data_IF_578606771991
#
_entry.id   IF_578606771991
#
_cell.length_a   1.000
_cell.length_b   1.000
_cell.length_c   1.000
_cell.angle_alpha   90.00
_cell.angle_beta   90.00
_cell.angle_gamma   90.00
#
_symmetry.space_group_name_H-M   'P 1'
#
loop_
_entity.id
_entity.type
_entity.pdbx_description
1 polymer ?
#
# COMPACT_ATOMS: atom_id res chain seq x y z
N UNK A 1 24.26 -16.92 3.70
CA UNK A 1 24.06 -15.23 3.34
C UNK A 1 25.52 -15.30 2.57
N UNK A 2 26.15 -14.84 1.21
CA UNK A 2 27.28 -14.87 0.40
C UNK A 2 27.29 -13.59 0.30
N UNK A 3 28.56 -12.66 0.26
CA UNK A 3 29.29 -11.85 0.31
C UNK A 3 29.95 -11.56 -1.33
N UNK A 4 30.25 -10.54 -1.64
CA UNK A 4 31.72 -10.11 -2.70
C UNK A 4 31.91 -9.15 -2.41
N UNK A 5 33.35 -9.05 -2.30
CA UNK A 5 34.30 -7.52 -2.26
C UNK A 5 34.51 -7.48 -4.09
N UNK A 6 33.99 -6.57 -4.12
CA UNK A 6 34.58 -5.87 -5.69
C UNK A 6 35.75 -5.16 -5.90
N UNK A 7 36.72 -4.98 -6.26
CA UNK A 7 37.58 -3.81 -6.90
C UNK A 7 36.91 -2.81 -7.68
N UNK A 8 37.52 -1.60 -7.60
CA UNK A 8 36.74 -0.01 -8.69
C UNK A 8 36.71 -0.77 -10.11
N UNK A 9 37.33 -1.68 -10.71
CA UNK A 9 37.70 -1.80 -11.95
C UNK A 9 37.12 -3.50 -11.91
N UNK A 10 36.05 -3.94 -11.16
CA UNK A 10 35.35 -4.95 -10.99
C UNK A 10 35.75 -6.76 -11.12
N UNK A 11 36.44 -6.46 -10.66
CA UNK A 11 37.30 -7.81 -10.45
C UNK A 11 36.67 -8.23 -8.73
N UNK A 12 36.65 -9.60 -8.83
CA UNK A 12 35.74 -10.27 -7.51
C UNK A 12 37.80 -10.22 -6.36
N UNK A 13 37.45 -9.64 -5.00
CA UNK A 13 38.87 -9.60 -4.68
C UNK A 13 38.70 -11.07 -3.70
N UNK A 14 37.49 -10.99 -2.91
CA UNK A 14 37.41 -12.01 -1.92
C UNK A 14 35.87 -11.88 -1.90
N UNK A 15 35.14 -13.69 -1.31
CA UNK A 15 33.77 -14.02 -1.17
C UNK A 15 33.57 -14.35 0.41
N UNK A 16 33.45 -13.28 1.03
CA UNK A 16 32.97 -13.55 2.44
C UNK A 16 31.63 -14.21 2.62
N UNK A 17 31.19 -15.43 3.46
CA UNK A 17 30.31 -16.58 3.66
C UNK A 17 30.27 -16.75 4.78
N UNK A 18 28.83 -17.04 5.30
CA UNK A 18 28.10 -17.63 6.86
C UNK A 18 28.67 -18.78 6.73
N UNK A 19 28.50 -19.74 5.41
CA UNK A 19 28.83 -20.95 5.39
C UNK A 19 29.93 -21.43 5.35
N UNK A 20 31.23 -20.62 5.13
CA UNK A 20 32.48 -20.73 5.34
C UNK A 20 33.16 -20.35 6.46
N UNK A 21 34.18 -21.47 7.48
CA UNK A 21 34.52 -21.13 8.67
C UNK A 21 35.74 -20.60 8.53
N UNK A 22 36.53 -20.33 7.19
CA UNK A 22 37.60 -19.06 7.18
C UNK A 22 37.33 -18.13 6.93
N UNK A 23 36.05 -17.91 6.33
CA UNK A 23 35.61 -16.23 5.66
C UNK A 23 35.83 -15.62 6.73
N UNK A 24 36.24 -14.04 5.60
CA UNK A 24 36.01 -13.20 6.58
C UNK A 24 34.52 -12.90 7.27
N UNK A 25 34.91 -12.91 8.71
CA UNK A 25 33.29 -12.51 9.45
C UNK A 25 33.14 -11.45 9.24
N UNK A 26 31.40 -11.69 8.55
CA UNK A 26 30.64 -9.98 8.65
C UNK A 26 29.47 -10.47 9.53
N UNK A 27 29.07 -9.06 10.23
CA UNK A 27 28.54 -9.59 11.26
C UNK A 27 28.03 -7.98 12.13
N UNK A 28 26.39 -8.09 12.67
CA UNK A 28 26.08 -6.98 12.80
C UNK A 28 25.65 -5.89 11.10
N UNK A 29 25.20 -6.65 10.44
CA UNK A 29 25.11 -6.29 9.34
C UNK A 29 23.52 -5.66 9.33
N UNK A 30 23.02 -4.25 8.60
CA UNK A 30 21.84 -3.85 8.75
C UNK A 30 22.39 -3.18 6.69
N UNK A 31 20.95 -4.05 6.13
CA UNK A 31 20.62 -3.41 5.07
C UNK A 31 19.31 -2.02 5.44
N UNK A 32 19.36 -1.03 5.01
CA UNK A 32 18.26 -0.24 5.30
C UNK A 32 17.47 0.07 3.69
N UNK A 33 16.52 -0.23 3.70
CA UNK A 33 15.85 0.35 2.07
C UNK A 33 14.61 1.13 2.33
N UNK A 34 14.74 1.92 1.97
CA UNK A 34 13.54 3.14 2.34
C UNK A 34 13.01 4.10 0.82
N UNK A 35 11.87 4.32 0.81
CA UNK A 35 11.37 5.65 -0.26
C UNK A 35 11.48 6.81 0.74
N UNK A 36 12.33 7.59 -0.05
CA UNK A 36 12.15 8.52 0.21
C UNK A 36 12.36 9.59 -1.19
N UNK A 37 11.82 11.05 -1.22
CA UNK A 37 11.56 11.49 -2.18
C UNK A 37 10.79 10.88 -3.70
N UNK A 38 10.02 9.97 -3.39
CA UNK A 38 9.38 9.43 -4.78
C UNK A 38 10.72 8.20 -5.36
N UNK A 39 12.19 8.20 -4.29
CA UNK A 39 12.83 7.29 -4.96
C UNK A 39 13.26 6.42 -3.89
N UNK A 40 13.17 5.21 -4.13
CA UNK A 40 13.88 3.52 -3.59
C UNK A 40 15.44 3.99 -3.35
N UNK A 41 15.72 3.94 -1.77
CA UNK A 41 17.11 4.04 -1.69
C UNK A 41 17.65 3.23 -0.77
N UNK A 42 18.55 2.80 -1.15
CA UNK A 42 19.63 1.74 0.18
C UNK A 42 20.37 2.24 0.49
N UNK A 43 21.21 2.03 1.63
CA UNK A 43 22.30 1.65 2.76
C UNK A 43 22.71 0.48 3.04
N UNK A 44 23.61 -0.07 3.49
CA UNK A 44 24.39 -1.37 3.77
C UNK A 44 25.43 -1.08 4.73
N UNK A 45 25.42 -1.28 5.72
CA UNK A 45 26.28 -0.85 7.36
C UNK A 45 26.43 -2.67 7.88
N UNK A 46 27.85 -2.65 7.99
CA UNK A 46 28.28 -4.06 8.50
C UNK A 46 29.45 -3.66 9.61
N UNK A 47 29.77 -4.56 9.84
CA UNK A 47 30.97 -4.66 10.75
C UNK A 47 31.97 -5.94 10.44
N UNK A 48 33.48 -6.26 10.73
CA UNK A 48 34.55 -6.76 10.20
C UNK A 48 35.67 -7.44 11.59
N UNK A 49 35.64 -8.09 11.29
CA UNK A 49 37.16 -8.33 12.01
C UNK A 49 38.54 -8.00 11.23
N UNK A 50 38.87 -6.64 11.59
CA UNK A 50 39.84 -5.75 10.91
C UNK A 50 41.33 -6.86 10.94
N UNK A 51 41.30 -7.82 11.58
CA UNK A 51 42.98 -9.12 11.34
C UNK A 51 43.07 -9.98 10.78
N UNK A 52 41.47 -9.81 10.14
CA UNK A 52 41.11 -11.09 8.69
C UNK A 52 42.21 -10.88 7.51
N UNK A 53 43.08 -11.89 7.33
CA UNK A 53 43.59 -11.80 5.84
C UNK A 53 42.47 -10.71 4.55
N UNK A 54 41.31 -10.90 4.91
CA UNK A 54 40.78 -10.44 3.58
C UNK A 54 40.05 -8.78 3.95
N UNK A 55 40.17 -8.76 5.39
CA UNK A 55 40.53 -7.23 5.40
C UNK A 55 40.80 -6.15 4.55
N UNK A 56 41.94 -6.49 4.05
CA UNK A 56 42.68 -5.37 3.40
C UNK A 56 41.73 -4.98 1.97
N UNK A 57 41.51 -6.17 1.53
CA UNK A 57 40.30 -5.63 0.13
C UNK A 57 39.10 -4.95 0.47
N UNK A 58 38.93 -4.74 1.76
CA UNK A 58 37.61 -3.70 1.88
C UNK A 58 38.80 -2.02 1.91
N UNK A 59 38.85 -1.42 1.28
CA UNK A 59 38.34 0.17 0.66
C UNK A 59 38.32 0.99 0.22
N UNK A 60 38.01 1.83 0.93
CA UNK A 60 36.94 3.28 0.25
C UNK A 60 36.76 3.26 -1.30
N UNK A 61 35.63 3.31 -1.79
CA UNK A 61 35.20 3.30 -3.03
C UNK A 61 35.05 1.71 -3.96
N UNK A 62 36.00 0.95 -3.50
CA UNK A 62 35.40 -0.71 -4.06
C UNK A 62 34.08 -1.01 -3.63
N UNK A 63 33.61 -1.97 -3.94
CA UNK A 63 31.91 -2.43 -3.53
C UNK A 63 32.10 -3.65 -2.69
N UNK A 64 30.45 -3.67 -2.04
CA UNK A 64 29.93 -5.01 -1.85
C UNK A 64 28.98 -4.91 -2.42
N UNK A 65 28.84 -6.67 -2.79
CA UNK A 65 27.53 -7.16 -3.67
C UNK A 65 27.03 -8.12 -2.97
N UNK A 66 25.89 -8.75 -2.86
CA UNK A 66 25.09 -9.65 -2.71
C UNK A 66 23.79 -10.22 -3.18
N UNK A 67 23.17 -10.91 -3.14
CA UNK A 67 21.61 -11.02 -3.64
C UNK A 67 20.70 -10.76 -1.87
N UNK A 68 20.02 -9.87 -1.86
CA UNK A 68 19.32 -9.67 -1.20
C UNK A 68 18.31 -11.05 -0.87
N UNK A 69 17.45 -10.93 0.45
CA UNK A 69 15.99 -11.80 0.60
C UNK A 69 15.34 -11.92 -0.64
N UNK A 70 15.10 -10.73 -1.32
CA UNK A 70 14.19 -10.53 -2.96
C UNK A 70 14.32 -11.20 -3.59
N UNK A 71 15.53 -11.85 -4.04
CA UNK A 71 16.27 -11.98 -4.95
C UNK A 71 17.01 -10.98 -6.02
N UNK A 72 17.07 -10.01 -5.38
CA UNK A 72 17.80 -8.42 -6.49
C UNK A 72 18.60 -8.63 -5.85
N UNK A 73 19.66 -8.44 -7.30
CA UNK A 73 21.14 -8.02 -6.91
C UNK A 73 21.44 -6.79 -6.27
N UNK A 74 22.55 -6.86 -5.06
CA UNK A 74 22.54 -5.60 -4.90
C UNK A 74 24.12 -5.18 -4.42
N UNK A 75 24.50 -4.15 -5.12
CA UNK A 75 25.63 -3.64 -5.03
C UNK A 75 26.04 -2.04 -4.53
N UNK A 76 26.99 -2.25 -3.32
CA UNK A 76 27.15 -1.05 -2.62
C UNK A 76 28.62 -0.23 -2.93
N UNK A 77 28.49 0.82 -2.95
CA UNK A 77 29.77 1.52 -3.10
C UNK A 77 30.40 1.57 -1.26
N UNK A 78 31.52 1.25 -1.13
CA UNK A 78 32.14 1.38 0.29
C UNK A 78 32.41 2.99 0.55
N UNK A 79 31.74 3.85 1.52
CA UNK A 79 31.30 5.01 1.40
C UNK A 79 32.90 5.64 2.53
N UNK A 80 32.17 4.73 3.87
CA UNK A 80 33.39 5.33 4.85
C UNK A 80 33.35 3.92 6.12
N UNK A 81 34.45 4.20 7.29
CA UNK A 81 34.94 3.22 7.86
C UNK A 81 34.93 4.14 9.10
N UNK A 82 34.15 3.28 10.10
CA UNK A 82 34.91 3.28 11.59
C UNK A 82 35.15 2.57 12.27
N UNK A 83 36.24 2.42 13.20
CA UNK A 83 36.44 1.20 14.10
C UNK A 83 37.91 1.34 14.62
N UNK A 84 38.49 0.29 15.12
CA UNK A 84 39.32 -0.19 15.77
C UNK A 84 40.62 -0.72 15.10
N UNK A 85 41.76 -1.36 15.85
CA UNK A 85 42.56 -2.39 15.25
C UNK A 85 42.35 -4.06 15.30
N UNK A 86 41.03 -3.84 16.00
CA UNK A 86 39.92 -5.41 16.23
C UNK A 86 39.30 -5.27 15.35
N UNK A 87 38.34 -4.48 14.85
CA UNK A 87 37.04 -4.29 14.61
C UNK A 87 36.52 -3.30 14.02
N UNK A 88 35.67 -3.06 12.72
CA UNK A 88 36.02 -1.90 11.50
C UNK A 88 34.53 -2.00 10.96
N UNK A 89 34.04 -0.81 11.55
CA UNK A 89 32.40 -1.13 10.67
C UNK A 89 32.51 -0.52 9.10
N UNK A 90 31.61 -0.91 8.47
CA UNK A 90 31.44 0.12 7.03
C UNK A 90 30.12 0.34 6.75
N UNK A 91 30.11 1.71 6.32
CA UNK A 91 28.93 1.93 5.94
C UNK A 91 28.76 2.53 4.27
N UNK A 92 27.94 1.54 3.52
CA UNK A 92 28.25 1.53 2.19
C UNK A 92 26.66 2.20 1.41
N UNK A 93 26.59 2.57 0.24
CA UNK A 93 25.37 3.07 -0.44
C UNK A 93 25.25 2.59 -1.69
N UNK A 94 24.11 2.31 -1.77
CA UNK A 94 23.65 1.99 -2.76
C UNK A 94 24.02 2.50 -4.30
N UNK A 95 24.36 1.79 -5.30
CA UNK A 95 25.26 2.33 -6.73
C UNK A 95 23.77 3.72 -7.18
N UNK A 96 22.83 3.42 -7.08
CA UNK A 96 22.32 4.78 -7.46
C UNK A 96 22.56 5.60 -6.77
N UNK A 97 22.98 5.73 -5.76
CA UNK A 97 22.76 6.97 -4.74
C UNK A 97 24.27 7.55 -5.35
N UNK A 98 24.99 7.26 -6.24
CA UNK A 98 26.32 8.40 -7.10
C UNK A 98 25.44 9.76 -7.63
N UNK A 99 24.16 9.40 -7.61
CA UNK A 99 23.55 10.47 -8.81
C UNK A 99 23.17 11.84 -7.20
N UNK A 100 23.52 11.14 -6.11
CA UNK A 100 23.95 12.38 -5.00
C UNK A 100 24.55 13.76 -5.37
N UNK A 101 26.03 12.51 -5.85
CA UNK A 101 27.54 13.61 -5.91
C UNK A 101 27.05 14.48 -7.33
N UNK A 102 26.12 14.38 -8.24
CA UNK A 102 26.10 14.72 -9.41
C UNK A 102 25.18 16.41 -9.25
N UNK A 103 25.60 17.49 -9.49
CA UNK A 103 24.65 18.57 -9.46
C UNK A 103 23.67 18.91 -10.59
N UNK A 104 22.57 19.03 -10.40
CA UNK A 104 21.59 19.50 -10.75
C UNK A 104 21.08 20.82 -11.82
N UNK A 105 21.52 20.82 -13.00
CA UNK A 105 21.36 22.52 -13.84
C UNK A 105 19.88 22.71 -13.70
N UNK A 106 19.91 23.97 -14.02
CA UNK A 106 18.41 24.71 -14.29
C UNK A 106 17.89 24.12 -15.31
N UNK A 107 16.05 23.61 -15.34
CA UNK A 107 15.65 22.73 -15.98
C UNK A 107 15.03 23.82 -16.70
N UNK A 108 14.70 24.50 -17.51
CA UNK A 108 13.75 25.65 -17.99
C UNK A 108 12.66 25.21 -18.98
N UNK A 109 11.38 26.24 -18.64
CA UNK A 109 10.33 25.50 -18.86
C UNK A 109 10.39 25.29 -20.77
N UNK A 110 10.17 24.11 -21.09
CA UNK A 110 10.11 23.80 -22.27
C UNK A 110 8.58 24.05 -22.93
N UNK A 111 8.61 24.26 -24.21
CA UNK A 111 7.40 24.96 -25.06
C UNK A 111 6.38 23.50 -25.49
N UNK A 112 6.48 23.00 -25.27
CA UNK A 112 5.51 21.79 -24.89
C UNK A 112 5.56 20.65 -23.97
N UNK A 113 4.82 20.14 -23.86
CA UNK A 113 4.51 19.16 -22.50
C UNK A 113 5.46 17.29 -22.77
N UNK A 114 6.56 17.23 -21.54
CA UNK A 114 6.79 16.15 -21.93
C UNK A 114 6.92 14.86 -21.24
N UNK A 115 7.05 13.35 -21.08
CA UNK A 115 7.15 12.56 -20.75
C UNK A 115 7.67 12.62 -19.69
N UNK A 116 7.71 11.93 -18.84
CA UNK A 116 8.54 11.43 -17.54
C UNK A 116 10.11 11.42 -18.24
N UNK A 117 10.03 10.09 -18.98
CA UNK A 117 11.41 9.74 -19.73
C UNK A 117 12.56 10.64 -20.43
N UNK A 118 11.86 11.80 -21.15
CA UNK A 118 12.37 13.12 -21.94
C UNK A 118 13.24 13.84 -20.96
N UNK A 119 12.81 14.06 -19.18
CA UNK A 119 13.34 14.65 -18.44
C UNK A 119 14.28 13.86 -17.67
N UNK A 120 14.21 13.00 -17.53
CA UNK A 120 15.19 11.89 -16.92
C UNK A 120 16.39 11.59 -18.15
N UNK A 121 16.24 11.53 -19.30
CA UNK A 121 17.46 11.25 -20.19
C UNK A 121 17.97 12.21 -20.45
N UNK A 122 17.10 13.55 -20.78
CA UNK A 122 18.16 14.86 -21.07
C UNK A 122 18.79 15.81 -19.61
N UNK A 123 18.17 15.41 -18.40
CA UNK A 123 18.39 16.04 -17.18
C UNK A 123 19.04 15.46 -16.04
N UNK A 124 18.52 14.41 -15.93
CA UNK A 124 18.77 14.07 -14.54
C UNK A 124 20.31 12.16 -15.11
N UNK A 125 20.04 11.65 -15.77
CA UNK A 125 20.66 10.39 -16.40
C UNK A 125 21.50 10.80 -17.69
N UNK A 126 21.80 11.73 -18.45
CA UNK A 126 22.73 12.07 -19.48
C UNK A 126 23.74 11.87 -19.05
N UNK A 127 24.53 11.02 -19.88
CA UNK A 127 25.91 10.59 -20.01
C UNK A 127 26.18 9.64 -18.97
N UNK A 128 25.50 9.57 -17.91
CA UNK A 128 25.19 8.23 -16.48
C UNK A 128 25.74 6.89 -16.72
N UNK A 129 25.52 6.68 -17.71
CA UNK A 129 24.87 5.11 -17.82
C UNK A 129 23.96 4.25 -17.18
N UNK A 130 23.05 5.29 -16.86
CA UNK A 130 21.67 4.87 -16.38
C UNK A 130 20.78 4.69 -17.82
N UNK A 131 19.87 3.91 -17.73
CA UNK A 131 18.90 3.39 -18.99
C UNK A 131 17.16 3.50 -17.86
N UNK A 132 16.45 3.61 -19.26
CA UNK A 132 15.35 3.40 -18.70
C UNK A 132 14.29 2.40 -18.78
N UNK A 133 13.97 0.79 -18.22
CA UNK A 133 13.92 -0.14 -18.31
C UNK A 133 12.63 -0.27 -18.32
N UNK A 134 11.72 0.14 -17.34
CA UNK A 134 10.14 0.10 -17.28
C UNK A 134 9.49 1.20 -16.67
N UNK A 135 8.42 1.61 -17.49
CA UNK A 135 7.74 3.17 -17.35
C UNK A 135 6.69 2.88 -17.69
N UNK A 136 5.61 2.61 -16.67
CA UNK A 136 4.66 2.75 -16.25
C UNK A 136 3.26 3.71 -16.36
N UNK A 137 4.17 4.79 -16.51
CA UNK A 137 3.56 6.35 -17.21
C UNK A 137 3.90 7.03 -17.58
N UNK A 138 4.32 6.22 -18.96
CA UNK A 138 4.75 6.45 -20.42
C UNK A 138 4.16 7.63 -21.00
N UNK A 139 2.50 7.36 -20.81
CA UNK A 139 1.53 8.39 -21.28
C UNK A 139 1.32 9.66 -20.54
N UNK A 140 2.07 9.81 -19.41
CA UNK A 140 2.09 11.01 -18.99
C UNK A 140 2.69 12.17 -19.41
N UNK A 141 2.52 13.19 -19.47
CA UNK A 141 3.07 14.73 -20.14
C UNK A 141 2.88 15.50 -19.15
N UNK A 142 4.24 16.36 -18.94
CA UNK A 142 3.89 17.34 -18.01
C UNK A 142 4.77 18.95 -18.87
N UNK A 143 5.11 20.08 -18.29
CA UNK A 143 5.50 21.10 -18.83
C UNK A 143 6.37 21.40 -17.49
N UNK A 144 7.72 20.93 -16.91
CA UNK A 144 8.04 21.06 -15.47
C UNK A 144 8.94 22.11 -15.79
N UNK A 145 9.31 22.91 -15.06
CA UNK A 145 10.53 23.83 -14.74
C UNK A 145 11.22 23.98 -13.23
N UNK A 146 12.38 24.17 -13.26
CA UNK A 146 12.84 23.55 -12.01
C UNK A 146 14.57 24.92 -11.98
N UNK A 147 14.20 25.77 -11.41
CA UNK A 147 15.53 26.78 -11.07
C UNK A 147 16.26 26.41 -9.39
N UNK A 148 17.51 26.58 -10.00
CA UNK A 148 18.36 26.21 -8.19
C UNK A 148 19.47 25.42 -8.71
N UNK A 149 20.73 26.11 -8.33
CA UNK A 149 21.86 25.10 -9.34
C UNK A 149 22.36 24.56 -7.69
N UNK A 150 21.22 24.38 -6.50
CA UNK A 150 21.82 23.37 -5.49
C UNK A 150 21.62 22.12 -5.56
N UNK A 151 20.66 21.59 -5.91
CA UNK A 151 20.35 20.42 -5.85
C UNK A 151 21.21 18.87 -6.51
N UNK A 152 20.86 18.15 -5.66
CA UNK A 152 21.66 16.88 -6.84
C UNK A 152 20.66 16.53 -7.46
N UNK A 153 21.15 15.46 -8.56
CA UNK A 153 20.50 14.87 -9.45
C UNK A 153 20.05 13.68 -8.91
N UNK A 154 19.64 13.20 -8.00
CA UNK A 154 18.80 12.38 -6.83
C UNK A 154 17.90 12.97 -6.44
N UNK A 155 17.83 14.58 -6.17
CA UNK A 155 16.89 14.95 -5.35
C UNK A 155 15.94 15.44 -6.66
N UNK A 156 16.50 15.74 -7.54
CA UNK A 156 15.91 16.20 -9.18
C UNK A 156 15.03 14.87 -9.87
N UNK A 157 15.67 13.93 -9.52
CA UNK A 157 14.82 12.66 -9.88
C UNK A 157 13.40 12.66 -9.42
N UNK A 158 13.63 12.40 -7.98
CA UNK A 158 12.64 12.45 -7.28
C UNK A 158 11.86 13.52 -7.49
N UNK A 159 11.89 14.91 -7.78
CA UNK A 159 11.35 15.81 -7.59
C UNK A 159 10.08 15.92 -9.07
N UNK A 160 10.88 15.42 -10.43
CA UNK A 160 10.43 15.27 -11.07
C UNK A 160 9.18 14.34 -11.16
N UNK A 161 9.80 12.62 -10.44
CA UNK A 161 8.71 12.21 -9.82
C UNK A 161 7.48 12.19 -9.80
N UNK A 162 7.55 13.05 -8.36
CA UNK A 162 6.66 13.98 -7.76
C UNK A 162 5.33 14.96 -8.72
N UNK A 163 6.12 15.41 -9.41
CA UNK A 163 5.45 15.92 -10.30
C UNK A 163 4.57 15.31 -11.62
N UNK A 164 4.70 14.17 -11.49
CA UNK A 164 4.37 12.86 -12.53
C UNK A 164 3.42 11.99 -11.35
N UNK A 165 2.65 12.67 -10.76
CA UNK A 165 1.25 12.21 -9.78
C UNK A 165 2.22 11.32 -9.00
N UNK A 166 3.27 11.53 -8.31
CA UNK A 166 3.80 10.69 -7.45
C UNK A 166 4.53 9.36 -7.81
N UNK A 167 4.78 9.52 -8.97
CA UNK A 167 5.29 8.37 -9.60
C UNK A 167 6.68 7.82 -8.81
N UNK A 168 6.63 6.65 -8.42
CA UNK A 168 8.14 6.28 -7.60
C UNK A 168 9.29 5.66 -8.43
N UNK A 169 10.20 5.56 -8.42
CA UNK A 169 11.53 4.96 -8.82
C UNK A 169 12.34 4.33 -8.16
N UNK A 170 12.53 3.23 -8.53
CA UNK A 170 13.84 1.91 -8.54
C UNK A 170 14.93 2.00 -8.97
N UNK A 171 16.20 1.65 -8.84
CA UNK A 171 17.29 1.71 -9.12
C UNK A 171 17.70 -0.21 -9.54
N UNK A 172 17.93 -0.32 -10.33
CA UNK A 172 18.08 -1.98 -10.97
C UNK A 172 19.50 -2.51 -11.90
N UNK A 173 20.25 -3.01 -10.97
CA UNK A 173 21.07 -3.77 -11.56
C UNK A 173 21.30 -5.14 -12.46
N UNK A 174 22.02 -5.39 -12.94
CA UNK A 174 22.18 -6.76 -13.89
C UNK A 174 23.69 -7.41 -13.86
N UNK A 175 24.04 -8.26 -13.01
CA UNK A 175 25.27 -8.81 -13.59
C UNK A 175 25.55 -9.78 -14.08
N UNK A 176 26.86 -10.10 -14.45
CA UNK A 176 27.54 -11.20 -15.38
C UNK A 176 28.68 -12.02 -14.71
N UNK A 177 28.68 -12.45 -13.67
CA UNK A 177 30.13 -12.66 -12.78
C UNK A 177 30.28 -11.14 -11.69
N UNK A 178 31.50 -10.10 -11.92
CA UNK A 178 31.49 -9.48 -11.30
C UNK A 178 30.91 -8.04 -12.12
N UNK A 179 31.12 -8.41 -13.28
CA UNK A 179 30.40 -7.37 -14.00
C UNK A 179 29.36 -6.59 -14.12
N UNK A 180 29.30 -5.39 -13.75
CA UNK A 180 27.79 -4.59 -14.18
C UNK A 180 27.61 -4.82 -15.97
N UNK A 181 26.19 -5.51 -16.13
CA UNK A 181 25.98 -5.46 -17.40
C UNK A 181 24.99 -4.62 -18.06
N UNK A 182 24.01 -4.14 -17.05
CA UNK A 182 22.84 -2.79 -17.05
C UNK A 182 23.16 -2.54 -15.78
N UNK A 183 22.61 -0.97 -15.86
CA UNK A 183 22.14 -0.02 -14.43
C UNK A 183 20.67 0.06 -15.35
N UNK A 184 19.92 -0.02 -14.67
CA UNK A 184 18.39 0.66 -14.68
C UNK A 184 17.83 1.17 -13.87
N UNK A 185 16.67 2.29 -14.41
CA UNK A 185 15.84 3.09 -13.49
C UNK A 185 14.22 2.73 -14.00
N UNK A 186 13.67 2.05 -12.90
CA UNK A 186 12.32 1.39 -13.17
C UNK A 186 11.25 2.42 -12.94
N UNK A 187 10.44 3.30 -13.53
CA UNK A 187 9.38 4.16 -13.42
C UNK A 187 8.35 3.33 -12.85
N UNK A 188 7.47 3.73 -12.00
CA UNK A 188 5.96 2.66 -11.48
C UNK A 188 4.75 3.82 -10.86
N UNK A 189 3.91 3.71 -11.20
CA UNK A 189 2.48 4.54 -10.56
C UNK A 189 2.80 4.42 -9.11
N UNK A 190 2.88 3.44 -8.53
CA UNK A 190 3.39 3.12 -7.27
C UNK A 190 4.37 2.13 -7.01
N UNK A 191 5.32 1.89 -6.34
CA UNK A 191 6.13 0.57 -6.23
C UNK A 191 5.53 -0.48 -5.14
N UNK A 192 5.31 -1.78 -5.20
CA UNK A 192 4.80 -2.76 -4.11
C UNK A 192 3.21 -3.11 -4.69
N UNK A 193 2.59 -4.36 -4.06
CA UNK A 193 1.43 -4.69 -4.22
C UNK A 193 0.60 -3.53 -3.49
N UNK A 194 -0.49 -3.57 -3.84
CA UNK A 194 -1.45 -2.50 -3.59
C UNK A 194 -2.40 -3.35 -2.44
N UNK A 195 -2.89 -4.49 -2.87
CA UNK A 195 -3.32 -6.32 -2.19
C UNK A 195 -2.38 -6.30 -1.09
N UNK A 196 -3.00 -7.18 0.35
CA UNK A 196 -2.20 -7.62 1.41
C UNK A 196 -1.16 -8.41 0.99
N UNK A 197 0.22 -8.49 1.40
CA UNK A 197 0.70 -9.54 0.87
C UNK A 197 1.22 -10.79 2.29
N UNK A 198 1.20 -9.90 3.33
CA UNK A 198 1.79 -10.56 4.27
C UNK A 198 0.77 -9.88 5.42
N UNK A 199 0.64 -10.44 6.59
CA UNK A 199 0.14 -10.37 8.27
C UNK A 199 1.05 -10.49 9.30
N UNK A 200 0.99 -9.44 9.85
CA UNK A 200 2.04 -9.60 11.32
C UNK A 200 0.81 -9.43 12.40
N UNK A 201 1.06 -10.31 13.14
CA UNK A 201 0.38 -10.37 14.31
C UNK A 201 1.48 -10.52 15.56
N UNK A 202 0.71 -10.03 16.69
CA UNK A 202 1.56 -9.64 18.20
C UNK A 202 1.76 -11.15 18.53
N UNK A 203 2.67 -10.89 19.54
CA UNK A 203 2.76 -12.49 20.02
C UNK A 203 3.28 -13.80 19.19
N UNK A 204 3.38 -13.48 18.08
CA UNK A 204 3.56 -14.30 17.03
C UNK A 204 4.81 -13.71 15.73
N UNK A 205 4.80 -13.12 14.92
CA UNK A 205 5.87 -12.45 14.13
C UNK A 205 5.90 -10.79 14.41
N UNK A 206 5.12 -10.57 15.38
CA UNK A 206 5.14 -8.66 15.82
C UNK A 206 5.51 -9.04 16.54
N UNK A 207 6.97 -8.29 17.20
CA UNK A 207 7.55 -7.81 18.32
C UNK A 207 7.08 -7.14 18.95
N UNK A 208 7.15 -5.95 18.38
CA UNK A 208 6.82 -4.19 19.06
C UNK A 208 5.86 -3.30 17.96
N UNK A 209 5.18 -3.28 18.31
CA UNK A 209 4.47 -2.14 17.53
C UNK A 209 4.50 -0.46 18.15
N UNK A 210 5.04 0.37 18.22
CA UNK A 210 5.16 1.54 18.37
C UNK A 210 4.00 2.60 17.67
N UNK A 211 3.56 3.65 17.90
CA UNK A 211 2.76 4.17 17.71
C UNK A 211 2.66 5.69 18.21
N UNK A 212 3.21 7.13 17.17
CA UNK A 212 2.80 8.03 17.62
C UNK A 212 1.57 8.61 16.71
N UNK A 213 1.30 10.12 16.93
CA UNK A 213 0.62 10.88 16.22
C UNK A 213 0.54 12.43 16.92
N UNK A 214 0.50 12.90 15.62
CA UNK A 214 0.83 14.74 16.14
C UNK A 214 -0.47 15.04 14.99
N UNK A 215 -0.98 16.42 15.67
CA UNK A 215 -2.30 17.49 14.88
C UNK A 215 -1.42 18.93 14.42
N UNK A 216 0.34 18.64 15.01
CA UNK A 216 0.79 19.95 14.29
C UNK A 216 0.83 20.83 13.20
N UNK A 217 0.48 19.69 12.12
CA UNK A 217 0.29 19.88 10.94
C UNK A 217 -1.35 20.06 10.34
N UNK A 218 -2.22 19.88 11.02
CA UNK A 218 -3.71 20.17 10.52
C UNK A 218 -4.17 21.26 9.96
N UNK A 219 -4.82 20.92 8.47
CA UNK A 219 -5.54 21.67 7.63
C UNK A 219 -6.57 21.63 7.84
N UNK A 220 -7.38 22.40 8.08
CA UNK A 220 -9.22 21.97 7.51
C UNK A 220 -10.06 22.71 6.35
N UNK A 221 -8.53 24.13 6.09
CA UNK A 221 -8.82 24.41 4.72
C UNK A 221 -7.26 24.85 3.96
N UNK A 222 -7.40 24.87 2.57
CA UNK A 222 -6.66 25.12 1.92
C UNK A 222 -6.39 26.52 0.63
N UNK A 223 -5.43 26.94 0.60
CA UNK A 223 -5.65 28.07 -0.64
C UNK A 223 -4.45 27.25 -1.76
N UNK A 224 -4.97 27.36 -2.57
CA UNK A 224 -3.77 27.27 -3.62
C UNK A 224 -3.50 28.09 -4.81
N UNK A 225 -2.35 28.22 -5.00
CA UNK A 225 -1.73 29.15 -6.13
C UNK A 225 -1.25 28.33 -6.69
N UNK A 226 -1.21 28.53 -8.32
CA UNK A 226 -0.71 27.81 -9.16
C UNK A 226 0.34 28.96 -9.90
N UNK A 227 0.87 28.80 -11.71
CA UNK A 227 1.42 29.50 -12.13
C UNK A 227 0.83 30.75 -12.64
N UNK A 228 1.61 31.88 -12.41
CA UNK A 228 1.31 33.43 -13.02
C UNK A 228 1.51 32.84 -14.78
N UNK A 229 0.15 33.27 -15.21
CA UNK A 229 -0.08 33.03 -16.61
C UNK A 229 0.95 34.04 -17.53
N UNK A 230 1.29 33.86 -19.05
CA UNK A 230 2.02 34.32 -19.31
C UNK A 230 1.77 35.86 -19.97
N UNK A 231 2.33 37.02 -19.39
CA UNK A 231 1.64 38.04 -20.07
C UNK A 231 2.14 38.37 -21.52
N UNK A 232 1.02 38.14 -22.41
CA UNK A 232 1.63 38.35 -23.67
C UNK A 232 0.42 40.00 -24.29
N UNK A 233 1.03 41.31 -23.23
CA UNK A 233 0.49 41.84 -23.72
C UNK A 233 1.81 43.09 -23.77
N UNK A 234 1.59 44.42 -23.89
CA UNK A 234 3.30 45.19 -23.85
C UNK A 234 3.54 45.68 -22.64
N UNK A 235 3.08 44.90 -21.33
CA UNK A 235 3.05 45.35 -20.17
C UNK A 235 4.38 44.71 -19.42
N UNK A 236 4.92 45.36 -18.88
CA UNK A 236 6.04 44.32 -17.96
C UNK A 236 5.75 44.12 -16.29
N UNK A 237 4.34 44.13 -16.28
CA UNK A 237 3.55 43.66 -14.75
C UNK A 237 3.57 42.07 -14.68
N UNK A 238 4.09 41.13 -14.10
CA UNK A 238 3.32 40.00 -13.82
C UNK A 238 2.37 39.41 -13.42
N UNK A 239 1.52 39.09 -13.87
CA UNK A 239 0.60 38.85 -13.85
C UNK A 239 -0.21 37.49 -12.72
N UNK A 240 -1.07 37.62 -11.72
CA UNK A 240 -0.91 37.24 -10.78
C UNK A 240 -1.30 35.83 -11.06
N UNK A 241 -0.59 34.80 -10.08
CA UNK A 241 -0.71 33.35 -9.89
C UNK A 241 -1.96 33.13 -10.42
N UNK A 242 -2.84 31.95 -10.99
CA UNK A 242 -4.04 31.40 -11.23
C UNK A 242 -4.28 30.86 -9.56
N UNK A 243 -5.72 30.91 -9.24
CA UNK A 243 -6.24 30.07 -7.96
C UNK A 243 -7.28 29.09 -8.27
N UNK A 244 -8.07 28.77 -7.18
CA UNK A 244 -9.77 28.00 -8.04
C UNK A 244 -10.76 28.74 -7.83
N UNK A 245 -10.86 29.99 -7.79
CA UNK A 245 -12.00 30.82 -7.64
C UNK A 245 -12.96 30.40 -9.04
N UNK A 246 -12.36 30.51 -10.07
CA UNK A 246 -13.41 30.28 -11.45
C UNK A 246 -14.19 28.75 -11.07
N UNK A 247 -13.52 27.45 -10.29
CA UNK A 247 -14.26 25.83 -10.12
C UNK A 247 -14.82 26.17 -8.86
N UNK A 248 -15.55 25.08 -9.21
CA UNK A 248 -17.28 24.99 -8.23
C UNK A 248 -16.14 23.10 -8.03
N UNK A 249 -16.20 23.03 -6.50
CA UNK A 249 -16.43 21.35 -6.00
C UNK A 249 -17.18 21.05 -4.60
N UNK A 250 -17.70 20.20 -4.76
CA UNK A 250 -18.43 19.56 -4.06
C UNK A 250 -18.80 18.11 -3.64
N UNK A 251 -18.06 17.27 -2.93
CA UNK A 251 -18.07 16.15 -2.74
C UNK A 251 -19.06 15.52 -1.51
N UNK A 252 -19.24 16.67 -0.74
CA UNK A 252 -20.32 16.20 0.98
C UNK A 252 -18.98 16.53 1.69
N UNK A 253 -17.81 16.43 1.91
CA UNK A 253 -16.98 16.79 2.78
C UNK A 253 -15.87 17.94 2.34
N UNK A 254 -15.29 17.93 1.51
CA UNK A 254 -14.57 18.80 0.78
C UNK A 254 -15.80 19.61 -0.23
N UNK A 255 -15.11 20.83 -0.11
CA UNK A 255 -16.11 22.33 -1.22
C UNK A 255 -15.12 23.57 -1.41
N UNK A 256 -15.63 23.52 -2.38
CA UNK A 256 -14.99 25.28 -2.90
C UNK A 256 -16.56 25.89 -3.60
N UNK A 257 -16.86 26.73 -3.62
CA UNK A 257 -18.09 27.83 -4.36
C UNK A 257 -16.99 28.54 -5.02
N UNK A 258 -17.48 28.53 -6.12
CA UNK A 258 -17.64 29.95 -7.04
C UNK A 258 -17.20 31.05 -6.42
N UNK A 259 -15.76 31.83 -7.01
CA UNK A 259 -15.58 32.90 -6.30
C UNK A 259 -14.63 33.32 -4.69
N UNK A 260 -14.24 31.74 -4.46
CA UNK A 260 -13.19 31.54 -3.58
C UNK A 260 -12.08 30.64 -3.44
N UNK A 261 -11.04 31.17 -3.28
CA UNK A 261 -9.93 30.31 -3.60
C UNK A 261 -9.41 29.36 -2.89
N UNK A 262 -10.47 29.22 -1.75
CA UNK A 262 -9.94 28.07 -0.82
C UNK A 262 -10.96 27.27 -1.08
N UNK A 263 -10.21 25.86 -0.66
CA UNK A 263 -10.59 24.67 -0.81
C UNK A 263 -11.29 24.22 0.98
N UNK A 264 -12.27 23.85 1.51
CA UNK A 264 -12.28 23.70 2.51
C UNK A 264 -12.87 22.25 2.98
N UNK A 265 -12.84 21.85 4.25
CA UNK A 265 -13.09 20.47 4.73
C UNK A 265 -14.39 20.07 5.79
N UNK A 266 -15.43 20.73 5.89
CA UNK A 266 -16.72 20.62 6.64
C UNK A 266 -16.15 19.77 7.76
N UNK A 267 -15.77 18.14 7.64
CA UNK A 267 -15.34 17.58 8.49
C UNK A 267 -14.71 17.52 9.46
N UNK A 268 -13.24 18.53 9.37
CA UNK A 268 -12.10 18.70 9.55
C UNK A 268 -12.38 19.82 10.32
N UNK A 269 -12.98 20.69 10.12
CA UNK A 269 -13.87 22.02 10.86
C UNK A 269 -14.34 21.48 12.11
N UNK A 270 -15.46 20.63 11.81
CA UNK A 270 -15.88 20.01 13.25
C UNK A 270 -14.84 19.47 14.05
N UNK A 271 -14.19 18.64 14.06
CA UNK A 271 -13.27 18.32 14.47
C UNK A 271 -12.39 18.82 14.93
N UNK A 272 -11.56 19.55 14.20
CA UNK A 272 -10.63 20.44 14.86
C UNK A 272 -10.54 22.32 14.75
N UNK A 273 -11.82 22.67 14.63
CA UNK A 273 -11.67 24.16 14.90
C UNK A 273 -11.32 24.53 16.40
N UNK A 274 -10.21 25.89 16.28
CA UNK A 274 -9.84 25.99 17.55
C UNK A 274 -11.21 26.99 18.22
N UNK A 275 -11.87 27.74 17.50
CA UNK A 275 -12.97 28.68 17.72
C UNK A 275 -14.69 27.91 18.29
N UNK A 276 -14.11 26.82 17.99
CA UNK A 276 -15.69 25.77 18.37
C UNK A 276 -16.10 25.80 20.09
N UNK A 277 -16.40 26.72 21.23
CA UNK A 277 -16.40 26.35 21.83
C UNK A 277 -18.01 26.69 22.23
N UNK A 278 -18.84 28.03 21.45
CA UNK A 278 -19.84 28.87 22.13
C UNK A 278 -20.57 29.04 20.97
N UNK A 279 -20.38 28.93 19.72
CA UNK A 279 -21.41 29.42 18.75
C UNK A 279 -22.14 28.06 17.69
N UNK A 280 -22.88 28.18 17.47
CA UNK A 280 -23.18 27.56 15.97
C UNK A 280 -22.32 27.47 14.96
N UNK A 281 -21.85 25.35 14.84
CA UNK A 281 -21.12 25.57 14.08
C UNK A 281 -21.82 26.09 12.11
N UNK A 282 -22.87 26.38 11.89
CA UNK A 282 -23.09 26.84 11.11
C UNK A 282 -23.45 28.49 10.77
N UNK A 283 -22.75 29.25 12.02
CA UNK A 283 -22.53 30.47 12.26
C UNK A 283 -21.79 30.84 11.57
N UNK A 284 -21.32 31.70 10.56
CA UNK A 284 -19.92 31.79 9.71
C UNK A 284 -19.83 31.07 9.00
N UNK A 285 -20.29 30.07 7.55
CA UNK A 285 -19.81 28.89 6.96
C UNK A 285 -18.02 28.84 6.45
N UNK A 286 -17.56 29.93 6.66
CA UNK A 286 -16.22 30.38 6.57
C UNK A 286 -15.33 30.38 7.66
N UNK A 287 -16.12 30.56 8.46
CA UNK A 287 -15.01 30.86 9.77
C UNK A 287 -14.97 29.84 10.48
N UNK A 288 -13.53 29.58 11.38
CA UNK A 288 -13.72 28.50 12.35
C UNK A 288 -12.56 27.08 11.58
N UNK A 289 -11.91 27.48 10.32
CA UNK A 289 -11.18 26.60 9.38
C UNK A 289 -9.98 26.83 10.19
N UNK A 290 -8.68 25.89 9.87
CA UNK A 290 -7.48 25.66 9.83
C UNK A 290 -6.75 26.13 8.43
N UNK A 291 -6.47 27.14 8.06
CA UNK A 291 -5.88 27.47 7.14
C UNK A 291 -4.62 27.28 6.74
N UNK A 292 -3.95 26.45 5.64
CA UNK A 292 -2.93 26.05 4.77
C UNK A 292 -2.59 26.92 3.76
N UNK A 293 -1.69 26.81 2.98
CA UNK A 293 -1.15 27.69 1.82
C UNK A 293 -0.88 26.17 0.88
N UNK A 294 -1.10 26.38 -0.05
CA UNK A 294 -0.28 24.75 -1.20
C UNK A 294 -0.10 26.19 -2.80
N UNK A 295 1.10 25.57 -2.87
CA UNK A 295 1.21 26.27 -4.35
C UNK A 295 1.89 25.24 -5.44
N UNK A 296 1.82 24.87 -6.66
CA UNK A 296 1.35 23.96 -7.54
C UNK A 296 1.74 24.59 -8.91
N UNK A 297 3.06 23.98 -9.79
CA UNK A 297 3.45 24.81 -11.09
C UNK A 297 1.97 23.86 -11.67
N UNK A 298 1.45 24.91 -11.96
CA UNK A 298 0.42 24.52 -13.18
C UNK A 298 -0.48 25.94 -13.31
N UNK A 299 -1.08 25.87 -14.76
CA UNK A 299 -1.81 26.66 -15.23
C UNK A 299 -3.37 26.52 -15.16
N UNK A 300 -3.86 25.16 -15.07
CA UNK A 300 -5.03 24.64 -15.00
C UNK A 300 -6.02 24.58 -13.41
N UNK A 301 -6.61 25.40 -13.50
CA UNK A 301 -7.34 25.41 -12.08
C UNK A 301 -8.00 24.26 -11.65
N UNK A 302 -8.35 23.30 -12.36
CA UNK A 302 -8.95 22.39 -12.22
C UNK A 302 -7.93 21.19 -11.51
N UNK A 303 -6.42 21.39 -12.28
CA UNK A 303 -5.40 20.39 -12.07
C UNK A 303 -4.77 20.75 -10.53
N UNK A 304 -5.06 22.05 -10.23
CA UNK A 304 -4.46 22.73 -8.83
C UNK A 304 -5.75 22.14 -7.86
N UNK A 305 -7.12 21.93 -7.96
CA UNK A 305 -7.75 21.93 -7.41
C UNK A 305 -7.55 20.44 -6.78
N UNK A 306 -7.36 19.41 -7.81
CA UNK A 306 -6.98 17.81 -7.57
C UNK A 306 -5.87 17.75 -6.33
N UNK A 307 -4.55 18.48 -6.89
CA UNK A 307 -3.65 18.80 -6.11
C UNK A 307 -3.93 19.04 -4.59
N UNK A 308 -4.61 20.15 -4.38
CA UNK A 308 -5.23 20.84 -3.32
C UNK A 308 -5.61 19.87 -2.61
N UNK A 309 -6.89 19.03 -3.23
CA UNK A 309 -7.72 18.36 -2.53
C UNK A 309 -7.05 17.01 -2.15
N UNK A 310 -5.93 16.50 -2.74
CA UNK A 310 -4.84 15.47 -2.22
C UNK A 310 -4.33 15.72 -1.19
N UNK A 311 -3.75 16.98 -1.22
CA UNK A 311 -2.96 17.53 0.10
C UNK A 311 -3.90 18.02 1.15
N UNK A 312 -5.01 18.18 0.66
CA UNK A 312 -6.05 18.87 1.90
C UNK A 312 -6.46 17.29 2.85
N UNK A 313 -6.32 16.43 2.30
CA UNK A 313 -6.74 14.52 2.81
C UNK A 313 -5.80 14.43 3.79
N UNK A 314 -4.83 14.51 3.00
CA UNK A 314 -3.35 14.47 4.04
C UNK A 314 -3.18 14.57 5.28
N UNK A 315 -3.93 16.19 5.49
CA UNK A 315 -3.67 16.92 6.63
C UNK A 315 -4.95 17.27 6.69
N UNK A 316 -5.59 16.50 7.11
CA UNK A 316 -7.35 17.26 7.56
C UNK A 316 -7.53 15.76 8.48
N UNK A 317 -6.62 15.12 8.52
CA UNK A 317 -7.16 14.23 9.99
C UNK A 317 -5.67 14.17 10.55
N UNK A 318 -5.21 13.50 11.94
CA UNK A 318 -4.10 13.66 12.40
C UNK A 318 -2.74 12.53 11.81
N UNK A 319 -2.02 13.25 11.87
CA UNK A 319 -0.45 12.33 10.86
C UNK A 319 -0.89 10.86 11.95
N UNK A 320 -0.72 9.76 12.05
CA UNK A 320 0.10 8.81 13.05
C UNK A 320 1.40 8.13 12.38
N UNK A 321 2.24 7.88 12.83
CA UNK A 321 3.16 6.82 11.98
C UNK A 321 3.08 5.85 13.16
N UNK A 322 3.44 4.19 12.63
CA UNK A 322 3.58 3.44 13.37
C UNK A 322 4.69 2.52 12.59
N UNK A 323 5.29 2.30 13.80
CA UNK A 323 7.04 1.38 13.52
C UNK A 323 6.84 0.34 13.83
N UNK A 324 6.93 -0.81 13.16
CA UNK A 324 6.99 -2.37 13.51
C UNK A 324 8.32 -3.10 13.68
N UNK A 325 8.43 -3.73 14.89
CA UNK A 325 9.46 -4.90 14.77
C UNK A 325 8.92 -5.92 14.85
N UNK A 326 9.65 -6.23 13.64
CA UNK A 326 9.25 -8.02 13.56
C UNK A 326 10.09 -8.86 13.54
N UNK A 327 9.84 -10.65 13.25
CA UNK A 327 10.34 -11.62 13.50
C UNK A 327 11.37 -11.58 12.20
N UNK A 328 10.54 -11.49 11.25
CA UNK A 328 11.10 -11.90 9.79
C UNK A 328 10.16 -10.71 8.98
N UNK A 329 10.95 -10.17 8.11
CA UNK A 329 9.56 -9.35 6.97
C UNK A 329 10.13 -9.92 5.35
N UNK A 330 8.86 -10.82 5.27
CA UNK A 330 8.54 -11.39 4.10
C UNK A 330 8.44 -10.55 3.03
N UNK A 331 7.58 -9.34 3.03
CA UNK A 331 7.04 -8.58 2.27
C UNK A 331 7.98 -6.86 1.41
N UNK A 332 7.96 -6.82 0.52
CA UNK A 332 9.18 -6.13 0.13
C UNK A 332 8.56 -4.60 0.17
N UNK A 333 9.64 -3.37 -0.03
CA UNK A 333 9.55 -2.49 0.38
C UNK A 333 8.20 -1.62 -0.80
N UNK A 334 7.08 -1.09 -0.32
CA UNK A 334 5.32 -0.43 -1.04
C UNK A 334 4.84 -1.62 -0.94
N UNK A 335 5.06 -2.60 -0.63
CA UNK A 335 3.78 -3.60 0.03
C UNK A 335 3.12 -3.19 0.89
N UNK A 336 1.80 -3.73 0.79
CA UNK A 336 0.63 -3.62 1.88
C UNK A 336 0.81 -4.91 2.72
N UNK A 337 0.50 -4.44 3.74
CA UNK A 337 0.43 -5.58 4.98
C UNK A 337 -0.40 -5.32 5.92
N UNK A 338 -0.84 -6.37 6.45
CA UNK A 338 -1.96 -6.52 7.57
C UNK A 338 -1.14 -6.63 9.13
N UNK A 339 -1.14 -5.68 10.00
CA UNK A 339 -0.87 -5.17 11.16
C UNK A 339 -1.86 -6.00 12.15
N UNK A 340 -1.89 -6.43 13.08
CA UNK A 340 -2.88 -7.34 13.94
C UNK A 340 -2.09 -6.88 15.54
N UNK A 341 -2.39 -5.87 16.30
CA UNK A 341 -2.32 -5.63 17.73
C UNK A 341 -2.86 -5.77 18.78
N UNK A 342 -3.35 -6.83 19.29
CA UNK A 342 -4.70 -7.53 20.26
C UNK A 342 -4.68 -6.48 21.74
N UNK A 343 -3.19 -6.18 22.18
CA UNK A 343 -2.85 -5.47 23.33
C UNK A 343 -3.03 -3.75 23.69
N UNK A 344 -3.24 -3.31 22.40
CA UNK A 344 -3.80 -1.97 22.38
C UNK A 344 -4.90 -1.97 22.77
N UNK A 345 -5.37 -0.93 23.74
CA UNK A 345 -7.21 -0.84 23.76
C UNK A 345 -7.65 0.79 23.34
N UNK A 346 -8.32 0.66 22.28
CA UNK A 346 -8.64 -0.31 21.96
C UNK A 346 -7.66 -1.23 21.04
N UNK A 347 -8.11 -2.21 20.53
CA UNK A 347 -7.23 -3.30 19.70
C UNK A 347 -6.89 -2.35 18.50
N UNK A 348 -5.58 -2.85 18.10
CA UNK A 348 -5.09 -1.87 16.48
C UNK A 348 -5.22 -2.91 15.70
N UNK A 349 -5.74 -2.75 14.04
CA UNK A 349 -5.99 -3.59 13.21
C UNK A 349 -5.46 -2.25 11.60
N UNK A 350 -4.32 -2.41 11.11
CA UNK A 350 -3.63 -1.73 9.99
C UNK A 350 -3.92 -2.38 8.59
N UNK A 351 -4.19 -1.83 7.54
CA UNK A 351 -3.85 -2.41 6.58
C UNK A 351 -2.49 -1.02 6.29
N UNK A 352 -1.07 -1.32 6.10
CA UNK A 352 0.02 -0.30 6.53
C UNK A 352 0.68 -0.87 4.98
N UNK A 353 1.25 0.32 4.29
CA UNK A 353 2.43 0.15 3.24
C UNK A 353 3.61 0.50 3.94
N UNK A 354 4.50 -0.75 3.54
CA UNK A 354 6.21 -0.55 3.72
C UNK A 354 6.61 0.35 3.39
N UNK A 355 7.19 1.40 4.36
CA UNK A 355 7.94 2.54 3.57
C UNK A 355 9.68 2.79 3.60
N UNK A 356 10.09 1.68 4.82
CA UNK A 356 11.05 1.35 5.28
C UNK A 356 11.44 0.22 5.65
N UNK A 357 12.52 -0.32 5.26
CA UNK A 357 12.62 -1.90 6.19
C UNK A 357 14.00 -1.91 5.56
N UNK A 358 14.46 -2.92 7.71
CA UNK A 358 16.08 -2.73 8.19
C UNK A 358 15.82 -4.30 8.13
N UNK A 359 16.72 -4.76 6.99
CA UNK A 359 17.26 -6.23 6.90
C UNK A 359 18.45 -6.54 7.97
N UNK A 360 18.29 -7.69 8.17
CA UNK A 360 19.52 -8.23 8.99
C UNK A 360 20.26 -9.68 8.40
N UNK A 361 20.84 -9.90 7.83
CA UNK A 361 21.36 -11.18 7.49
C UNK A 361 21.97 -11.94 8.07
N UNK A 362 22.75 -11.72 9.42
CA UNK A 362 23.33 -12.61 9.89
C UNK A 362 22.80 -12.70 11.41
N UNK A 363 21.48 -12.16 11.41
CA UNK A 363 21.10 -12.29 12.87
C UNK A 363 19.36 -12.46 13.07
N UNK A 364 18.87 -13.59 12.77
CA UNK A 364 17.75 -13.83 12.63
C UNK A 364 16.43 -12.89 13.63
N UNK A 365 15.52 -12.42 13.11
CA UNK A 365 14.75 -11.67 14.00
C UNK A 365 15.03 -10.46 14.46
N UNK A 366 15.79 -9.71 13.36
CA UNK A 366 16.50 -8.24 13.89
C UNK A 366 15.97 -7.16 12.84
N UNK A 367 14.89 -8.08 12.26
CA UNK A 367 14.55 -7.13 11.04
C UNK A 367 13.33 -5.86 11.44
N UNK A 368 13.86 -4.61 10.96
CA UNK A 368 12.36 -3.75 11.58
C UNK A 368 11.81 -2.94 10.33
N UNK A 369 10.70 -2.45 10.62
CA UNK A 369 10.28 -1.75 9.22
C UNK A 369 8.88 -0.46 9.96
N UNK A 370 9.37 0.71 8.60
CA UNK A 370 8.51 1.61 9.32
C UNK A 370 7.25 1.71 8.24
N UNK A 371 6.05 1.64 8.59
CA UNK A 371 4.93 1.74 8.31
C UNK A 371 4.15 3.28 7.78
N UNK A 372 3.63 3.52 6.61
CA UNK A 372 2.92 4.36 6.03
C UNK A 372 1.92 3.82 5.25
N UNK A 373 1.21 5.08 4.93
CA UNK A 373 0.26 4.96 4.09
C UNK A 373 -1.33 3.79 4.88
N UNK A 374 -1.44 4.05 5.95
CA UNK A 374 -1.99 3.16 6.60
C UNK A 374 -3.36 3.32 6.63
N UNK A 375 -4.33 2.26 6.62
CA UNK A 375 -5.85 2.09 6.95
C UNK A 375 -6.28 1.69 8.28
N UNK A 376 -6.91 2.04 8.67
CA UNK A 376 -7.22 1.42 10.16
C UNK A 376 -8.50 0.40 9.44
N UNK A 377 -8.70 -1.00 10.43
CA UNK A 377 -9.15 -1.78 9.80
C UNK A 377 -10.13 -1.83 10.84
N UNK A 378 -11.48 -2.62 10.58
CA UNK A 378 -12.36 -2.73 11.22
C UNK A 378 -12.29 -4.02 12.56
N UNK A 379 -11.43 -4.81 11.70
CA UNK A 379 -10.99 -6.00 12.78
C UNK A 379 -9.63 -7.10 11.88
N UNK A 380 -9.52 -7.91 12.82
CA UNK A 380 -8.44 -8.82 12.05
C UNK A 380 -8.67 -9.41 11.18
N UNK A 381 -9.78 -9.81 10.40
CA UNK A 381 -10.23 -10.13 9.49
C UNK A 381 -9.66 -9.77 8.25
N UNK A 382 -8.96 -10.69 7.35
CA UNK A 382 -8.79 -10.20 5.80
C UNK A 382 -9.61 -8.95 5.09
N UNK A 383 -9.43 -8.05 4.93
CA UNK A 383 -10.58 -6.99 3.86
C UNK A 383 -10.95 -7.85 3.10
N UNK A 384 -10.35 -8.75 2.05
CA UNK A 384 -10.59 -9.50 1.00
C UNK A 384 -12.04 -10.56 1.64
N UNK A 385 -11.85 -11.07 2.99
CA UNK A 385 -13.06 -12.34 3.66
C UNK A 385 -13.95 -11.09 4.13
N UNK A 386 -13.68 -10.22 4.68
CA UNK A 386 -14.69 -8.64 4.94
C UNK A 386 -15.10 -8.20 3.86
N UNK A 387 -14.86 -7.88 3.05
CA UNK A 387 -15.34 -7.69 1.65
C UNK A 387 -16.28 -8.59 1.07
N UNK A 388 -15.91 -9.61 1.19
CA UNK A 388 -16.74 -11.22 0.53
C UNK A 388 -17.95 -11.31 1.43
N UNK A 389 -17.75 -11.20 3.07
CA UNK A 389 -18.64 -11.18 3.88
C UNK A 389 -19.75 -10.01 3.63
N UNK A 390 -19.67 -9.16 3.80
CA UNK A 390 -20.33 -7.83 3.69
C UNK A 390 -20.88 -7.98 2.39
N UNK A 391 -20.50 -8.47 0.79
CA UNK A 391 -20.38 -8.80 -0.12
C UNK A 391 -21.89 -9.83 0.20
N UNK A 392 -21.52 -10.76 0.45
CA UNK A 392 -22.89 -11.68 0.74
C UNK A 392 -23.72 -11.59 2.07
N UNK A 393 -23.17 -10.38 2.89
CA UNK A 393 -24.50 -9.89 3.49
C UNK A 393 -25.38 -9.00 2.86
N UNK A 394 -24.53 -8.04 1.71
CA UNK A 394 -25.42 -7.13 0.94
C UNK A 394 -26.01 -8.01 -0.29
N UNK A 395 -25.30 -8.93 -0.95
CA UNK A 395 -26.43 -9.91 -1.69
C UNK A 395 -27.13 -10.81 -0.99
N UNK A 396 -27.64 -11.52 0.03
CA UNK A 396 -28.44 -11.71 0.81
C UNK A 396 -29.45 -10.22 1.06
N UNK A 397 -30.09 -10.08 -0.14
CA UNK A 397 -31.95 -10.73 0.22
C UNK A 397 -32.16 -12.03 0.69
N UNK A 398 -32.07 -12.19 1.70
CA UNK A 398 -32.22 -13.44 2.22
C UNK A 398 -33.32 -14.28 1.68
N UNK A 399 -32.83 -15.24 0.57
CA UNK A 399 -33.41 -16.12 -0.29
C UNK A 399 -34.09 -17.11 1.25
N UNK A 400 -35.14 -16.61 1.74
CA UNK A 400 -35.73 -17.96 2.66
C UNK A 400 -36.19 -19.21 1.42
N UNK A 401 -35.81 -20.58 2.31
CA UNK A 401 -36.73 -21.76 1.18
C UNK A 401 -38.18 -21.61 2.78
N UNK A 402 -39.09 -21.74 2.16
CA UNK A 402 -40.28 -22.01 2.34
C UNK A 402 -40.60 -23.83 2.62
N UNK A 403 -41.34 -24.62 3.27
CA UNK A 403 -41.38 -25.58 3.63
C UNK A 403 -42.65 -25.87 3.98
N UNK A 404 -43.54 -26.73 3.74
CA UNK A 404 -45.12 -26.82 4.29
C UNK A 404 -45.29 -28.17 3.79
N UNK A 405 -46.08 -29.14 4.50
CA UNK A 405 -46.65 -30.47 4.83
C UNK A 405 -48.09 -30.20 4.23
N UNK A 406 -48.21 -31.12 3.87
CA UNK A 406 -49.74 -31.64 3.42
C UNK A 406 -50.02 -33.47 3.10
N UNK A 407 -51.51 -33.17 3.14
CA UNK A 407 -51.96 -34.52 3.26
C UNK A 407 -52.01 -35.02 1.20
N UNK A 408 -52.46 -33.78 0.86
CA UNK A 408 -52.67 -34.68 -0.61
C UNK A 408 -51.44 -33.38 -1.53
N UNK A 409 -51.75 -33.96 -3.10
CA UNK A 409 -50.57 -32.93 -4.13
C UNK A 409 -51.23 -31.37 -4.11
N UNK A 410 -52.62 -31.02 -3.94
CA UNK A 410 -53.27 -29.93 -3.29
C UNK A 410 -53.00 -29.15 -2.71
N UNK A 411 -52.81 -29.34 -1.58
CA UNK A 411 -52.01 -28.98 -0.24
C UNK A 411 -53.31 -29.41 1.23
N UNK A 412 -54.29 -29.90 0.77
CA UNK A 412 -55.16 -29.48 1.90
C UNK A 412 -54.36 -29.97 2.97
N UNK A 413 -55.11 -30.05 4.18
CA UNK A 413 -54.32 -29.75 5.63
C UNK A 413 -53.28 -29.71 5.90
N UNK A 414 -52.51 -28.16 5.24
CA UNK A 414 -51.02 -27.59 4.76
C UNK A 414 -51.08 -27.63 6.46
N UNK A 415 -49.70 -28.06 6.54
CA UNK A 415 -48.98 -27.68 8.07
C UNK A 415 -47.63 -27.40 8.09
N UNK A 416 -47.26 -26.19 9.18
CA UNK A 416 -45.93 -26.04 9.03
C UNK A 416 -44.93 -27.01 9.89
N UNK A 417 -45.45 -28.10 10.32
CA UNK A 417 -44.56 -29.31 10.62
C UNK A 417 -45.31 -30.65 10.32
N UNK A 418 -44.35 -31.74 10.11
CA UNK A 418 -45.24 -33.42 9.52
C UNK A 418 -46.50 -34.01 10.54
N UNK A 419 -46.95 -34.30 10.10
CA UNK A 419 -48.00 -34.93 11.30
C UNK A 419 -48.27 -36.40 10.46
N UNK A 420 -49.14 -37.13 11.32
CA UNK A 420 -49.21 -38.75 10.85
C UNK A 420 -50.13 -39.49 9.79
N UNK A 421 -50.64 -38.01 9.14
CA UNK A 421 -51.58 -38.01 7.95
C UNK A 421 -50.71 -37.56 6.99
N UNK A 422 -49.54 -36.89 7.05
CA UNK A 422 -48.28 -36.00 6.18
C UNK A 422 -48.16 -37.10 4.89
N UNK A 423 -48.48 -36.44 3.25
CA UNK A 423 -48.02 -37.54 2.43
C UNK A 423 -46.81 -36.70 1.68
N UNK A 424 -47.27 -35.45 1.56
CA UNK A 424 -46.46 -35.03 0.81
C UNK A 424 -45.69 -33.17 1.24
N UNK A 425 -44.64 -32.92 0.97
CA UNK A 425 -43.88 -31.64 0.81
C UNK A 425 -43.81 -30.81 0.14
N UNK A 426 -43.67 -29.48 0.24
CA UNK A 426 -43.39 -28.30 -0.98
C UNK A 426 -42.14 -27.25 -0.15
N UNK A 427 -41.06 -27.78 -0.73
CA UNK A 427 -40.19 -26.63 -0.64
C UNK A 427 -39.84 -25.33 -1.86
N UNK A 428 -40.05 -24.65 -1.24
CA UNK A 428 -39.84 -23.49 -2.35
C UNK A 428 -38.50 -22.24 -1.77
N UNK A 429 -37.54 -22.70 -2.71
CA UNK A 429 -36.32 -21.85 -2.23
C UNK A 429 -36.27 -20.41 -3.11
N UNK A 430 -35.53 -19.46 -2.39
CA UNK A 430 -35.45 -18.33 -3.00
C UNK A 430 -36.63 -17.07 -2.92
N UNK A 431 -37.12 -17.31 -1.79
CA UNK A 431 -38.02 -16.56 -1.13
C UNK A 431 -37.78 -15.47 -0.39
N UNK A 432 -38.62 -14.00 -0.78
CA UNK A 432 -38.02 -12.67 0.09
C UNK A 432 -38.89 -12.47 1.70
N UNK A 433 -39.67 -13.50 1.56
CA UNK A 433 -39.89 -13.91 3.21
C UNK A 433 -39.34 -14.42 4.03
N UNK A 434 -39.39 -14.36 5.29
CA UNK A 434 -38.83 -15.75 6.08
C UNK A 434 -39.98 -16.38 6.59
N UNK A 435 -41.13 -15.41 6.51
CA UNK A 435 -42.61 -16.54 6.57
C UNK A 435 -42.73 -17.40 5.62
N UNK A 436 -43.28 -18.46 5.37
CA UNK A 436 -44.43 -18.93 4.59
C UNK A 436 -45.43 -19.28 4.59
N UNK A 437 -45.76 -18.98 3.15
CA UNK A 437 -47.58 -18.53 3.26
C UNK A 437 -47.86 -19.56 3.59
N UNK A 438 -48.78 -19.28 4.41
CA UNK A 438 -50.36 -20.17 4.51
C UNK A 438 -51.43 -20.55 3.84
N UNK A 439 -51.60 -20.10 2.32
CA UNK A 439 -52.10 -20.34 1.45
C UNK A 439 -51.60 -21.41 0.07
N UNK A 440 -52.02 -22.18 0.42
CA UNK A 440 -51.58 -24.05 -0.53
C UNK A 440 -51.66 -23.18 -1.77
N UNK A 441 -52.22 -22.53 -2.64
CA UNK A 441 -51.91 -21.76 -3.63
C UNK A 441 -50.77 -21.15 -4.40
N UNK A 442 -49.74 -21.01 -3.34
CA UNK A 442 -48.57 -20.61 -3.45
C UNK A 442 -47.69 -21.60 -3.56
N UNK A 443 -48.07 -22.73 -3.19
CA UNK A 443 -47.39 -24.12 -3.14
C UNK A 443 -47.69 -24.79 -4.74
N UNK A 444 -48.31 -24.88 -5.11
CA UNK A 444 -49.06 -25.41 -6.00
C UNK A 444 -48.24 -25.77 -7.69
N UNK A 445 -47.97 -27.21 -7.73
CA UNK A 445 -46.96 -27.89 -8.39
C UNK A 445 -45.52 -28.04 -7.74
N UNK A 446 -45.63 -27.42 -6.33
CA UNK A 446 -44.15 -28.23 -5.67
C UNK A 446 -44.25 -29.24 -4.84
N UNK A 447 -45.73 -29.91 -4.30
CA UNK A 447 -45.91 -30.58 -4.01
C UNK A 447 -45.65 -32.10 -4.44
N UNK A 448 -44.49 -32.72 -3.14
CA UNK A 448 -43.70 -33.82 -3.73
C UNK A 448 -43.89 -35.16 -2.88
N UNK A 449 -44.56 -36.32 -3.03
CA UNK A 449 -44.73 -37.66 -1.82
C UNK A 449 -43.58 -37.57 -1.20
N UNK A 450 -43.62 -38.05 0.02
CA UNK A 450 -42.62 -38.20 0.98
C UNK A 450 -43.48 -39.66 1.55
N UNK A 451 -44.22 -39.79 1.66
CA UNK A 451 -44.50 -41.12 2.51
C UNK A 451 -44.59 -42.36 1.57
N UNK A 452 -43.87 -42.98 1.59
CA UNK A 452 -43.81 -44.35 1.12
C UNK A 452 -45.16 -44.95 1.03
N UNK A 453 -45.49 -45.56 -0.45
CA UNK A 453 -47.06 -46.44 -0.58
C UNK A 453 -46.58 -47.39 0.50
N UNK A 454 -48.58 -47.67 1.23
CA UNK A 454 -48.27 -48.31 2.45
C UNK A 454 -48.44 -50.30 1.74
N UNK A 455 -46.94 -50.98 2.33
CA UNK A 455 -46.71 -52.06 1.56
C UNK A 455 -48.05 -53.16 1.82
N UNK A 456 -48.67 -53.40 0.53
CA UNK A 456 -49.91 -54.60 0.42
C UNK A 456 -49.25 -55.77 2.09
N UNK A 457 -50.67 -55.93 2.87
CA UNK A 457 -50.63 -57.10 3.87
C UNK A 457 -49.88 -58.31 2.94
N UNK A 458 -49.24 -58.84 3.87
CA UNK A 458 -48.65 -59.59 3.97
C UNK A 458 -49.15 -61.22 3.33
N UNK A 459 -49.70 -61.81 2.61
CA UNK A 459 -50.43 -63.04 2.52
C UNK A 459 -50.45 -63.90 3.86
N UNK A 460 -51.38 -63.92 3.87
CA UNK A 460 -51.64 -65.10 5.50
C UNK A 460 -51.12 -66.07 5.40
N UNK A 461 -50.39 -66.44 6.15
CA UNK A 461 -49.65 -67.83 6.57
C UNK A 461 -49.94 -69.11 6.29
N UNK A 462 -49.58 -69.91 5.73
CA UNK A 462 -50.47 -71.21 5.79
C UNK A 462 -50.59 -72.28 6.96
N UNK A 463 -51.83 -72.47 7.50
CA UNK A 463 -51.84 -73.30 8.47
C UNK A 463 -51.23 -74.41 8.89
N UNK A 464 -50.50 -74.00 9.68
CA UNK A 464 -49.34 -75.69 10.36
C UNK A 464 -50.03 -76.78 10.35
N UNK A 465 -49.45 -77.81 9.56
CA UNK A 465 -49.68 -79.11 10.16
C UNK A 465 -49.93 -79.78 11.28
N UNK A 466 -51.46 -80.79 11.68
CA UNK A 466 -51.87 -81.35 12.96
C UNK A 466 -50.78 -82.31 13.56
N UNK A 467 -49.97 -81.89 14.52
CA UNK A 467 -49.16 -82.88 15.15
C UNK A 467 -49.34 -84.03 14.99
N UNK A 468 -49.22 -85.07 14.51
CA UNK A 468 -49.46 -86.45 16.09
C UNK A 468 -49.29 -86.85 16.83
N UNK A 469 -49.73 -87.08 17.73
CA UNK A 469 -49.37 -87.60 19.10
C UNK A 469 -49.04 -88.99 18.75
N UNK A 470 -47.90 -89.69 19.09
CA UNK A 470 -47.52 -90.92 19.41
C UNK A 470 -47.06 -90.69 21.11
#
# INVERSE_FOLDING_TARGET
MKWYIISRDMHVLAAPSTDAPKSLPIYNDKQTIQINNNTVVSTYEFTIDQQHEDAQYLQLGNYIAFVDKYQDMKLYTMMSHAGDEITQTWTCEDIGMDLINETADDLKKPAEAHPIAWYLENYVIKDSGWSIRINEISNLTRTLEFTGQSDSQLTRLGDIANQFDGAEVKFTITMSGSAVTSQNIDIYKKIGNSEITDRYINDVDLKSLSHSGTIENICTSMIGYGSSPENTGEGTEELPPITIESVKYDDGRYYSPVGHKELYDRQGKLNWSRFRGFSDPNEGEFDGYISGIFTYDTTDPNELLNRMLTELKSRSDPQETYEADLLEINADIGDYVQIAHNRYNPPIYLKARIEEVDNCYTIEGSDTGILGDYTRLKSQIDPRVQNMLDALANSSKFNYTWIRYAKDDKGNGMSSTPTNETKYIAIIPNKQSGIPSDDPKDYAGQWKLIAGIDGKDGVAGEKGADGRTA
#
